data_IF_042626267381
#
_entry.id   IF_042626267381
#
_cell.length_a   1.000
_cell.length_b   1.000
_cell.length_c   1.000
_cell.angle_alpha   90.00
_cell.angle_beta   90.00
_cell.angle_gamma   90.00
#
_symmetry.space_group_name_H-M   'P 1'
#
loop_
_entity.id
_entity.type
_entity.pdbx_description
1 polymer ?
#
# COMPACT_ATOMS: atom_id res chain seq x y z
N UNK A 1 -8.04 -8.04 6.79
CA UNK A 1 -6.47 -8.30 6.70
C UNK A 1 -5.74 -7.58 7.77
N UNK A 2 -4.49 -7.62 7.86
CA UNK A 2 -3.57 -7.11 8.98
C UNK A 2 -2.65 -6.61 7.99
N UNK A 3 -2.55 -5.12 9.21
CA UNK A 3 -1.12 -4.16 8.16
C UNK A 3 0.08 -5.00 7.73
N UNK A 4 0.48 -6.03 8.43
CA UNK A 4 1.48 -7.00 8.18
C UNK A 4 1.73 -7.68 7.04
N UNK A 5 -0.24 -8.08 6.89
CA UNK A 5 0.00 -8.77 5.60
C UNK A 5 -0.33 -7.34 4.16
N UNK A 6 -0.52 -6.82 4.67
CA UNK A 6 -0.40 -5.80 3.48
C UNK A 6 0.89 -5.52 3.13
N UNK A 7 1.91 -5.05 3.97
CA UNK A 7 3.23 -4.63 4.16
C UNK A 7 3.85 -6.37 3.04
N UNK A 8 3.29 -7.40 3.55
CA UNK A 8 4.15 -8.32 2.80
C UNK A 8 4.22 -8.40 1.10
N UNK A 9 2.76 -8.00 0.84
CA UNK A 9 2.47 -7.81 -0.47
C UNK A 9 2.76 -6.84 -1.65
N UNK A 10 2.98 -5.52 -0.65
CA UNK A 10 3.02 -4.50 -1.31
C UNK A 10 4.83 -4.97 -1.61
N UNK A 11 5.77 -5.74 -0.47
CA UNK A 11 6.95 -5.60 -0.80
C UNK A 11 7.16 -7.09 -1.67
N UNK A 12 6.41 -7.98 -1.95
CA UNK A 12 6.67 -8.98 -3.07
C UNK A 12 6.26 -8.34 -4.45
N UNK A 13 5.13 -7.51 -4.27
CA UNK A 13 5.42 -6.73 -5.67
C UNK A 13 6.16 -5.77 -5.93
N UNK A 14 7.35 -5.01 -5.10
CA UNK A 14 8.23 -4.48 -5.18
C UNK A 14 9.68 -5.57 -5.80
N UNK A 15 9.54 -6.92 -5.14
CA UNK A 15 10.22 -7.70 -5.66
C UNK A 15 10.28 -7.82 -7.08
N UNK A 16 9.29 -8.29 -7.49
CA UNK A 16 8.70 -8.89 -9.02
C UNK A 16 8.74 -7.69 -10.36
N UNK A 17 8.34 -6.35 -9.45
CA UNK A 17 8.88 -4.79 -10.28
C UNK A 17 10.28 -5.16 -10.70
N UNK A 18 11.04 -5.47 -9.70
CA UNK A 18 12.71 -5.54 -9.59
C UNK A 18 13.31 -6.84 -10.90
N UNK A 19 12.20 -7.73 -10.76
CA UNK A 19 12.27 -8.84 -11.57
C UNK A 19 12.06 -8.76 -12.95
N UNK A 20 11.11 -8.15 -12.98
CA UNK A 20 10.59 -7.63 -14.14
C UNK A 20 10.46 -6.60 -14.94
N UNK A 21 11.53 -5.69 -14.72
CA UNK A 21 11.55 -4.82 -15.17
C UNK A 21 12.08 -4.17 -16.21
N UNK A 22 12.08 -5.19 -17.00
CA UNK A 22 12.34 -5.24 -18.56
C UNK A 22 11.60 -5.54 -19.32
N UNK A 23 10.24 -6.27 -18.65
CA UNK A 23 9.01 -6.66 -19.13
C UNK A 23 8.24 -5.64 -19.25
N UNK A 24 7.44 -5.07 -19.68
CA UNK A 24 6.63 -3.47 -19.70
C UNK A 24 5.20 -3.80 -19.17
N UNK A 25 4.80 -4.75 -19.45
CA UNK A 25 3.90 -5.30 -19.53
C UNK A 25 3.84 -6.02 -18.02
N UNK A 26 4.48 -6.50 -17.34
CA UNK A 26 4.46 -7.41 -16.40
C UNK A 26 4.91 -6.56 -15.14
N UNK A 27 6.19 -5.15 -15.59
CA UNK A 27 6.09 -4.86 -14.54
C UNK A 27 4.92 -3.41 -14.37
N UNK A 28 4.19 -2.86 -15.34
CA UNK A 28 3.18 -1.83 -15.05
C UNK A 28 2.11 -2.91 -14.11
N UNK A 29 1.45 -4.24 -14.46
CA UNK A 29 1.04 -4.71 -13.87
C UNK A 29 1.27 -5.12 -12.13
N UNK A 30 2.50 -5.30 -11.65
CA UNK A 30 2.84 -5.43 -10.67
C UNK A 30 2.91 -3.79 -10.18
N UNK A 31 3.39 -2.84 -10.89
CA UNK A 31 3.39 -1.52 -10.14
C UNK A 31 2.12 -0.92 -10.08
N UNK A 32 0.95 -1.87 -9.92
CA UNK A 32 -0.35 -1.21 -10.12
C UNK A 32 -0.88 -1.86 -8.55
N UNK A 33 -0.41 -3.51 -8.39
CA UNK A 33 -0.57 -4.40 -7.50
C UNK A 33 0.41 -3.44 -6.38
N UNK A 34 1.11 -3.28 -6.32
CA UNK A 34 2.49 -2.05 -5.59
C UNK A 34 1.48 -0.89 -5.00
N UNK A 35 1.03 0.04 -5.98
CA UNK A 35 0.26 0.58 -5.71
C UNK A 35 -0.67 0.93 -5.00
N UNK A 36 -1.92 -0.53 -5.04
CA UNK A 36 -2.70 -0.88 -4.34
C UNK A 36 -3.02 -1.00 -2.82
N UNK A 37 -1.84 -1.94 -2.99
CA UNK A 37 -1.39 -1.98 -1.71
C UNK A 37 -0.72 -0.82 -0.72
N UNK A 38 0.08 -0.57 -1.64
CA UNK A 38 0.89 1.18 -0.67
C UNK A 38 -0.64 1.67 -0.53
N UNK A 39 -1.62 2.00 -1.14
CA UNK A 39 -2.86 2.88 -0.76
C UNK A 39 -3.34 2.20 0.46
N UNK A 40 -3.72 1.32 0.19
CA UNK A 40 -4.30 0.07 1.15
C UNK A 40 -3.16 0.56 2.88
N UNK A 41 -2.27 0.69 2.94
CA UNK A 41 -1.44 0.96 3.97
C UNK A 41 -1.64 2.36 4.35
N UNK A 42 -1.79 3.34 3.45
CA UNK A 42 -1.71 4.72 3.98
C UNK A 42 -2.95 4.92 4.33
N UNK A 43 -4.12 4.48 4.10
CA UNK A 43 -5.38 4.23 4.22
C UNK A 43 -5.45 3.83 5.78
N UNK A 44 -4.95 2.77 6.13
CA UNK A 44 -4.94 2.41 7.47
C UNK A 44 -4.55 3.73 8.46
N UNK A 45 -3.46 3.94 8.13
CA UNK A 45 -2.38 5.54 8.66
C UNK A 45 -3.49 5.92 8.63
N UNK A 46 -3.92 6.39 7.54
CA UNK A 46 -5.21 7.90 7.79
C UNK A 46 -6.33 7.34 8.96
N UNK A 47 -6.49 6.20 8.57
CA UNK A 47 -7.88 6.20 9.30
C UNK A 47 -7.49 6.07 11.03
N UNK A 48 -6.59 5.73 10.89
CA UNK A 48 -6.49 6.58 12.86
C UNK A 48 -5.76 7.79 13.11
N UNK A 49 -5.00 8.13 12.16
CA UNK A 49 -5.02 9.46 12.12
C UNK A 49 -6.15 10.62 11.92
N UNK A 50 -6.93 10.19 11.42
CA UNK A 50 -8.13 11.24 11.24
C UNK A 50 -9.35 10.55 12.48
N UNK A 51 -9.15 9.61 12.87
CA UNK A 51 -10.08 9.07 13.79
C UNK A 51 -9.73 10.04 15.36
N UNK A 52 -8.07 9.95 15.56
CA UNK A 52 -7.64 10.80 16.87
C UNK A 52 -7.98 12.43 16.24
N UNK A 53 -8.20 12.91 15.32
CA UNK A 53 -7.76 14.13 15.19
C UNK A 53 -9.39 14.60 15.12
N UNK A 54 -10.54 13.62 14.34
CA UNK A 54 -11.91 13.85 14.63
C UNK A 54 -11.77 14.03 16.22
N UNK A 55 -11.66 13.18 16.81
CA UNK A 55 -11.83 13.41 18.77
C UNK A 55 -11.38 15.07 18.89
N UNK A 56 -10.26 15.25 18.75
CA UNK A 56 -9.44 16.25 19.46
C UNK A 56 -10.46 17.61 18.81
N UNK A 57 -11.53 17.46 17.39
CA UNK A 57 -12.32 18.37 16.63
C UNK A 57 -13.74 19.02 17.38
N UNK A 58 -13.73 17.65 17.98
CA UNK A 58 -14.96 17.44 18.72
C UNK A 58 -14.99 18.37 20.19
N UNK A 59 -13.83 18.48 20.62
CA UNK A 59 -13.70 19.25 21.75
C UNK A 59 -13.49 20.77 21.49
#
# INVERSE_FOLDING_TARGET
MTKAYLIAYRDNAIRQMNYFHEDENVYIFWRNVYRHYQNKIAEMRHASFFVRNEESGKI
#
